data_IF_807671307348
#
_entry.id   IF_807671307348
#
_cell.length_a   1.000
_cell.length_b   1.000
_cell.length_c   1.000
_cell.angle_alpha   90.00
_cell.angle_beta   90.00
_cell.angle_gamma   90.00
#
_symmetry.space_group_name_H-M   'P 1'
#
loop_
_entity.id
_entity.type
_entity.pdbx_description
1 polymer ?
#
# COMPACT_ATOMS: atom_id res chain seq x y z
N UNK A 1 -6.87 2.82 -7.38
CA UNK A 1 -7.98 3.52 -8.06
C UNK A 1 -7.80 5.42 -6.92
N UNK A 2 -7.08 6.42 -7.99
CA UNK A 2 -7.18 7.76 -7.44
C UNK A 2 -8.65 8.77 -7.70
N UNK A 3 -8.90 9.43 -6.87
CA UNK A 3 -9.62 10.54 -6.79
C UNK A 3 -9.90 11.13 -5.91
N UNK A 4 -9.94 12.56 -5.87
CA UNK A 4 -9.61 14.01 -4.92
C UNK A 4 -8.78 13.76 -3.93
N UNK A 5 -7.81 13.40 -4.68
CA UNK A 5 -6.74 13.42 -3.80
C UNK A 5 -6.50 12.25 -2.77
N UNK A 6 -7.29 11.41 -3.17
CA UNK A 6 -7.36 9.98 -2.04
C UNK A 6 -7.12 8.97 -2.81
N UNK A 7 -6.06 7.81 -2.59
CA UNK A 7 -6.08 6.68 -3.28
C UNK A 7 -6.55 5.40 -2.17
N UNK A 8 -7.11 4.52 -3.10
CA UNK A 8 -7.49 3.25 -2.25
C UNK A 8 -6.73 2.54 -2.92
N UNK A 9 -6.21 1.66 -1.55
CA UNK A 9 -4.96 0.52 -2.00
C UNK A 9 -5.68 -0.82 -1.25
N UNK A 10 -5.68 -2.15 -1.74
CA UNK A 10 -6.15 -3.24 -1.32
C UNK A 10 -5.09 -4.38 -1.78
N UNK A 11 -4.22 -4.59 -0.98
CA UNK A 11 -3.34 -5.30 -1.54
C UNK A 11 -3.86 -6.67 -1.57
N UNK A 12 -3.41 -7.85 -2.20
CA UNK A 12 -3.43 -9.41 -2.10
C UNK A 12 -2.47 -9.74 -2.15
N UNK A 13 -1.76 -10.01 -0.97
CA UNK A 13 -0.25 -11.09 -0.63
C UNK A 13 -0.85 -12.14 -1.07
N UNK A 14 -0.20 -12.79 -1.53
CA UNK A 14 -0.25 -13.87 -1.78
C UNK A 14 1.79 -15.33 -1.54
N UNK A 15 0.67 -15.97 -0.63
CA UNK A 15 2.36 -16.79 -0.27
C UNK A 15 3.25 -17.28 -1.08
N UNK A 16 2.84 -17.78 -2.07
CA UNK A 16 3.39 -18.55 -3.36
C UNK A 16 4.63 -17.77 -3.49
N UNK A 17 4.24 -16.48 -3.91
CA UNK A 17 5.13 -15.60 -4.68
C UNK A 17 5.91 -15.49 -3.14
N UNK A 18 5.61 -14.84 -1.73
CA UNK A 18 6.17 -14.80 -1.05
C UNK A 18 6.94 -13.09 -0.80
N UNK A 19 6.45 -12.23 -1.80
CA UNK A 19 6.40 -11.17 -1.68
C UNK A 19 6.26 -10.32 -3.30
N UNK A 20 6.03 -9.23 -2.94
CA UNK A 20 5.60 -8.44 -4.37
C UNK A 20 5.97 -6.78 -3.87
N UNK A 21 6.11 -6.08 -4.87
CA UNK A 21 6.29 -4.46 -5.19
C UNK A 21 5.75 -4.12 -6.33
N UNK A 22 5.13 -3.51 -6.41
CA UNK A 22 4.39 -2.28 -6.96
C UNK A 22 4.72 -0.72 -6.86
N UNK A 23 5.37 -0.38 -8.14
CA UNK A 23 4.40 1.01 -8.08
C UNK A 23 4.10 1.39 -9.16
N UNK A 24 3.27 3.06 -8.72
CA UNK A 24 2.75 3.65 -9.61
C UNK A 24 2.77 4.88 -9.89
N UNK A 25 2.66 5.61 -11.29
CA UNK A 25 2.52 7.13 -11.33
C UNK A 25 1.44 7.89 -11.14
N UNK A 26 1.49 9.01 -10.28
CA UNK A 26 0.02 9.25 -10.10
C UNK A 26 0.81 10.96 -10.53
N UNK A 27 -0.59 12.00 -11.10
CA UNK A 27 -0.15 13.16 -10.52
C UNK A 27 0.37 13.89 -9.53
N UNK A 28 0.06 13.02 -8.26
CA UNK A 28 0.66 13.98 -7.24
C UNK A 28 1.70 13.16 -7.33
N UNK A 29 2.69 12.53 -7.70
CA UNK A 29 3.73 11.78 -7.33
C UNK A 29 3.83 10.16 -8.14
N UNK A 30 5.08 9.55 -7.15
CA UNK A 30 5.50 7.97 -7.73
C UNK A 30 4.26 7.59 -5.89
N UNK A 31 3.52 6.38 -6.26
CA UNK A 31 3.03 5.37 -4.97
C UNK A 31 3.26 4.27 -5.22
N UNK A 32 3.80 3.57 -3.95
CA UNK A 32 5.00 2.31 -3.99
C UNK A 32 4.17 1.60 -3.37
N UNK A 33 3.06 0.60 -2.75
CA UNK A 33 2.70 -0.83 -2.54
C UNK A 33 3.75 -2.30 -2.39
N UNK A 34 3.79 -2.77 -1.49
CA UNK A 34 4.73 -3.90 -1.36
C UNK A 34 4.21 -4.97 -0.04
N UNK A 35 4.50 -5.66 -0.44
CA UNK A 35 4.32 -6.78 0.47
C UNK A 35 5.49 -7.87 0.78
N UNK A 36 5.25 -8.52 1.87
CA UNK A 36 6.46 -9.94 2.23
C UNK A 36 6.01 -10.11 3.12
N UNK A 37 6.13 -11.68 3.22
CA UNK A 37 5.53 -12.98 4.17
C UNK A 37 7.52 -13.05 4.40
N UNK A 38 7.52 -13.22 6.10
CA UNK A 38 7.93 -13.37 7.15
C UNK A 38 7.77 -15.03 7.89
N UNK A 39 7.68 -16.00 7.10
CA UNK A 39 7.15 -17.07 7.90
C UNK A 39 5.55 -17.09 7.73
N UNK A 40 4.77 -17.11 8.24
CA UNK A 40 3.23 -16.88 8.00
C UNK A 40 2.60 -15.38 8.78
N UNK A 41 3.91 -14.63 8.68
CA UNK A 41 3.63 -13.45 9.30
C UNK A 41 3.61 -12.32 7.77
N UNK A 42 2.82 -11.31 7.65
CA UNK A 42 2.98 -10.61 6.34
C UNK A 42 3.28 -9.55 6.93
N UNK A 43 3.92 -8.64 6.07
CA UNK A 43 4.62 -6.91 6.38
C UNK A 43 4.17 -6.26 5.26
N UNK A 44 2.89 -4.97 5.33
CA UNK A 44 3.18 -4.45 3.65
C UNK A 44 3.82 -3.23 4.40
N UNK A 45 4.55 -2.30 3.16
CA UNK A 45 5.23 -1.30 2.70
C UNK A 45 4.64 -0.22 1.92
N UNK A 46 4.18 0.94 2.37
CA UNK A 46 3.28 1.83 1.23
C UNK A 46 4.41 3.02 1.62
N UNK A 47 4.78 3.44 0.00
CA UNK A 47 5.07 5.18 0.10
C UNK A 47 3.64 6.07 -0.84
N UNK A 48 3.69 7.23 0.29
CA UNK A 48 2.47 7.94 -0.53
C UNK A 48 2.97 9.41 -0.64
N UNK A 49 3.37 9.97 -1.61
CA UNK A 49 3.30 11.17 -2.28
C UNK A 49 2.73 12.35 -1.64
N UNK A 50 3.95 13.51 -1.13
CA UNK A 50 3.28 14.67 -0.32
C UNK A 50 1.44 14.51 -1.45
N UNK A 51 1.30 15.30 -0.54
CA UNK A 51 -0.43 15.98 -0.90
C UNK A 51 -1.19 15.21 -1.30
N UNK A 52 -1.13 13.58 -1.01
CA UNK A 52 -2.01 12.42 -1.29
C UNK A 52 -2.21 11.40 0.17
N UNK A 53 -3.38 11.44 0.63
CA UNK A 53 -3.56 10.45 1.55
C UNK A 53 -3.98 9.12 1.31
N UNK A 54 -3.50 7.84 1.22
CA UNK A 54 -3.98 6.66 0.74
C UNK A 54 -4.89 5.97 2.12
N UNK A 55 -6.19 5.28 1.91
CA UNK A 55 -7.06 4.58 2.15
C UNK A 55 -6.15 3.23 1.94
N UNK A 56 -5.81 2.08 3.17
CA UNK A 56 -5.66 0.67 2.71
C UNK A 56 -7.08 -0.54 2.99
N UNK A 57 -7.20 -1.09 2.72
CA UNK A 57 -8.00 -2.26 3.01
C UNK A 57 -6.86 -3.13 2.94
N UNK A 58 -6.62 -4.00 3.78
CA UNK A 58 -6.27 -5.29 4.26
C UNK A 58 -6.85 -6.48 3.76
N UNK A 59 -6.15 -7.41 3.26
CA UNK A 59 -7.21 -8.79 3.63
C UNK A 59 -8.00 -9.43 4.53
N UNK A 60 -7.48 -8.96 5.90
CA UNK A 60 -8.51 -9.35 7.38
C UNK A 60 -9.21 -8.37 7.34
N UNK A 61 -9.45 -7.53 6.73
CA UNK A 61 -10.37 -6.54 6.93
C UNK A 61 -10.04 -5.22 7.89
N UNK A 62 -8.92 -5.06 8.21
CA UNK A 62 -7.99 -4.06 8.55
C UNK A 62 -8.25 -2.85 8.10
N UNK A 63 -8.66 -1.46 7.96
CA UNK A 63 -8.97 -0.69 7.49
C UNK A 63 -8.01 0.65 7.59
N UNK A 64 -6.86 1.05 6.91
CA UNK A 64 -5.75 1.94 7.61
C UNK A 64 -6.15 3.35 6.35
N UNK A 65 -5.48 4.54 6.81
CA UNK A 65 -5.27 5.99 6.42
C UNK A 65 -3.76 6.45 6.72
N UNK A 66 -3.63 6.29 5.43
CA UNK A 66 -2.38 7.01 5.34
C UNK A 66 -1.61 7.97 5.31
N UNK A 67 -1.08 8.95 5.58
CA UNK A 67 -0.46 10.69 5.47
C UNK A 67 0.47 10.40 4.43
N UNK A 68 1.46 10.99 3.68
CA UNK A 68 2.29 11.06 3.02
C UNK A 68 4.02 11.18 3.73
N UNK A 69 4.45 9.72 2.99
CA UNK A 69 5.75 9.17 3.64
C UNK A 69 5.60 7.87 3.51
N UNK A 70 6.85 7.60 3.88
CA UNK A 70 7.19 5.72 4.10
C UNK A 70 6.01 5.38 5.07
N UNK A 71 5.49 3.96 5.04
CA UNK A 71 4.69 3.53 5.86
C UNK A 71 5.29 1.51 6.19
N UNK A 72 5.04 1.10 6.89
CA UNK A 72 5.52 0.06 7.45
C UNK A 72 4.50 -0.85 8.23
N UNK A 73 3.68 -1.49 7.80
CA UNK A 73 1.89 -2.06 8.69
C UNK A 73 2.68 -3.83 9.02
#
# INVERSE_FOLDING_TARGET
HYADGTLTIAPTPDKSLGWAKAAYDSPAGRIVSGWRYDGDAVTYEFEIPANLTANVTLPDGRKLTLAPGKHTV
#
